data_IF_297232867290
#
_entry.id   IF_297232867290
#
_cell.length_a   1.000
_cell.length_b   1.000
_cell.length_c   1.000
_cell.angle_alpha   90.00
_cell.angle_beta   90.00
_cell.angle_gamma   90.00
#
_symmetry.space_group_name_H-M   'P 1'
#
loop_
_entity.id
_entity.type
_entity.pdbx_description
1 polymer ?
#
# COMPACT_ATOMS: atom_id res chain seq x y z
N UNK A 1 9.76 15.39 -19.21
CA UNK A 1 8.11 16.03 -19.77
C UNK A 1 6.97 15.09 -19.97
N UNK A 2 6.61 14.47 -19.69
CA UNK A 2 5.56 13.96 -20.59
C UNK A 2 4.82 15.42 -20.91
N UNK A 3 4.70 14.31 -22.65
CA UNK A 3 4.28 15.35 -23.43
C UNK A 3 2.80 15.53 -23.70
N UNK A 4 2.01 14.79 -22.82
CA UNK A 4 0.58 14.88 -22.31
C UNK A 4 0.05 16.04 -21.82
N UNK A 5 1.20 16.97 -21.00
CA UNK A 5 1.04 17.89 -20.47
C UNK A 5 1.55 19.39 -20.58
N UNK A 6 1.04 20.51 -20.84
CA UNK A 6 1.05 21.62 -21.45
C UNK A 6 2.52 22.17 -20.48
N UNK A 7 3.05 22.58 -21.48
CA UNK A 7 4.75 23.29 -20.17
C UNK A 7 4.17 24.69 -19.50
N UNK A 8 4.55 24.37 -18.16
CA UNK A 8 4.19 25.79 -17.30
C UNK A 8 5.84 26.18 -16.79
N UNK A 9 5.25 27.26 -16.60
CA UNK A 9 6.68 28.33 -16.71
C UNK A 9 6.84 28.61 -15.63
N UNK A 10 8.44 28.69 -15.41
CA UNK A 10 9.16 28.55 -14.39
C UNK A 10 8.66 28.70 -13.23
N UNK A 11 8.17 30.08 -13.43
CA UNK A 11 7.73 30.78 -12.00
C UNK A 11 6.32 30.11 -11.73
N UNK A 12 5.60 29.23 -12.48
CA UNK A 12 4.54 28.83 -12.19
C UNK A 12 4.71 27.37 -11.42
N UNK A 13 5.83 26.37 -11.83
CA UNK A 13 6.68 25.67 -11.62
C UNK A 13 7.18 25.68 -10.23
N UNK A 14 7.44 26.61 -9.49
CA UNK A 14 8.10 26.99 -8.08
C UNK A 14 6.98 27.36 -7.44
N UNK A 15 5.49 28.05 -8.07
CA UNK A 15 4.37 28.52 -7.56
C UNK A 15 4.19 27.03 -6.73
N UNK A 16 3.93 26.24 -7.77
CA UNK A 16 3.43 24.23 -7.37
C UNK A 16 4.37 23.86 -6.48
N UNK A 17 5.55 24.00 -6.76
CA UNK A 17 6.56 23.14 -6.10
C UNK A 17 6.28 23.71 -4.49
N UNK A 18 6.20 25.14 -4.09
CA UNK A 18 5.77 25.96 -2.62
C UNK A 18 4.45 25.11 -1.77
N UNK A 19 3.43 25.54 -2.78
CA UNK A 19 2.14 24.78 -2.55
C UNK A 19 2.37 23.36 -1.66
N UNK A 20 2.89 22.57 -2.58
CA UNK A 20 3.32 20.72 -2.59
C UNK A 20 3.89 21.47 -1.20
N UNK A 21 4.73 21.99 -0.79
CA UNK A 21 5.83 21.66 0.89
C UNK A 21 4.55 21.80 1.62
N UNK A 22 3.79 23.42 1.72
CA UNK A 22 2.87 23.87 2.44
C UNK A 22 1.80 22.86 2.70
N UNK A 23 1.70 22.05 1.41
CA UNK A 23 0.28 21.33 1.74
C UNK A 23 1.09 20.21 2.48
N UNK A 24 2.68 19.47 2.86
CA UNK A 24 2.92 18.83 3.39
C UNK A 24 3.17 18.89 4.75
N UNK A 25 3.60 19.86 4.87
CA UNK A 25 3.72 20.91 6.24
C UNK A 25 2.44 20.57 6.99
N UNK A 26 1.36 20.89 6.51
CA UNK A 26 -0.16 21.27 6.78
C UNK A 26 -0.93 19.74 6.76
N UNK A 27 -0.21 18.39 6.92
CA UNK A 27 -0.72 17.37 6.73
C UNK A 27 0.30 15.95 6.91
N UNK A 28 1.51 16.28 8.53
CA UNK A 28 2.53 15.71 8.61
C UNK A 28 2.49 13.83 8.91
N UNK A 29 1.00 13.69 9.23
CA UNK A 29 0.40 12.15 9.58
C UNK A 29 0.11 11.71 8.56
N UNK A 30 0.36 12.12 6.95
CA UNK A 30 0.10 11.68 5.70
C UNK A 30 0.88 10.11 5.69
N UNK A 31 0.08 9.23 5.20
CA UNK A 31 0.73 8.02 4.71
C UNK A 31 1.93 8.40 3.46
N UNK A 32 3.46 7.69 4.08
CA UNK A 32 4.15 7.81 2.59
C UNK A 32 3.47 7.35 1.20
N UNK A 33 3.50 6.44 1.10
CA UNK A 33 2.35 6.63 -0.39
C UNK A 33 1.39 7.32 -1.14
N UNK A 34 0.81 8.15 -0.31
CA UNK A 34 -0.22 9.42 -0.79
C UNK A 34 1.07 10.45 -0.57
N UNK A 35 1.94 10.45 0.59
CA UNK A 35 3.37 11.39 0.19
C UNK A 35 3.61 11.68 -1.34
N UNK A 36 4.51 10.37 -1.90
CA UNK A 36 4.66 10.10 -2.72
C UNK A 36 4.08 10.31 -3.98
N UNK A 37 2.70 10.00 -4.04
CA UNK A 37 1.89 9.98 -5.40
C UNK A 37 1.50 11.89 -5.31
N UNK A 38 1.41 12.12 -4.15
CA UNK A 38 1.14 13.65 -4.22
C UNK A 38 2.39 15.03 -4.51
N UNK A 39 3.46 14.79 -4.56
CA UNK A 39 4.90 14.84 -5.10
C UNK A 39 4.89 14.68 -6.62
N UNK A 40 4.65 13.36 -7.00
CA UNK A 40 4.28 13.28 -8.66
C UNK A 40 3.61 13.78 -9.44
N UNK A 41 2.55 13.69 -9.08
CA UNK A 41 1.02 14.15 -9.41
C UNK A 41 1.21 16.18 -9.85
N UNK A 42 1.68 16.33 -8.28
CA UNK A 42 2.28 17.64 -8.24
C UNK A 42 2.84 18.69 -9.52
N UNK A 43 4.12 17.74 -9.71
CA UNK A 43 5.01 17.62 -10.07
C UNK A 43 5.28 17.54 -12.16
N UNK A 44 4.05 16.87 -12.41
CA UNK A 44 3.35 16.57 -13.64
C UNK A 44 4.73 15.26 -14.25
N UNK A 45 4.78 14.27 -12.46
CA UNK A 45 6.06 13.59 -13.44
C UNK A 45 4.92 12.04 -13.83
N UNK A 46 5.47 11.59 -14.62
CA UNK A 46 5.12 10.19 -15.08
C UNK A 46 5.90 9.00 -13.81
N UNK A 47 5.29 7.86 -13.56
CA UNK A 47 5.80 6.86 -12.78
C UNK A 47 7.04 6.60 -13.21
N UNK A 48 7.26 6.39 -14.23
CA UNK A 48 8.79 6.18 -14.91
C UNK A 48 10.01 6.98 -15.12
N UNK A 49 9.01 8.52 -15.30
CA UNK A 49 10.23 10.01 -15.00
C UNK A 49 10.78 9.78 -13.73
N UNK A 50 9.24 9.77 -12.56
CA UNK A 50 9.78 9.61 -10.95
C UNK A 50 10.59 8.09 -10.51
N UNK A 51 10.28 7.64 -10.88
CA UNK A 51 11.32 6.42 -10.59
C UNK A 51 12.73 6.63 -10.98
N UNK A 52 12.83 7.56 -12.33
CA UNK A 52 14.26 7.40 -12.78
C UNK A 52 14.71 8.72 -11.92
N UNK A 53 14.23 9.31 -11.64
CA UNK A 53 14.64 10.74 -10.44
C UNK A 53 15.12 10.06 -9.43
N UNK A 54 14.40 9.38 -8.99
CA UNK A 54 15.06 8.98 -7.48
C UNK A 54 16.07 7.17 -7.92
N UNK A 55 16.10 6.88 -8.78
CA UNK A 55 16.97 5.22 -8.97
C UNK A 55 16.11 4.44 -8.59
N UNK A 56 14.83 4.44 -8.75
CA UNK A 56 14.37 3.25 -8.27
C UNK A 56 13.41 2.29 -9.20
N UNK A 57 12.81 1.07 -9.47
CA UNK A 57 11.95 0.58 -10.54
C UNK A 57 10.64 1.23 -10.59
N UNK A 58 10.40 1.50 -11.97
CA UNK A 58 9.08 1.73 -12.27
C UNK A 58 7.82 1.08 -11.34
N UNK A 59 8.25 -0.05 -11.79
CA UNK A 59 7.44 -1.00 -11.06
C UNK A 59 6.92 -0.97 -9.37
N UNK A 60 8.24 -0.61 -9.03
CA UNK A 60 8.12 -0.82 -7.16
C UNK A 60 7.71 0.44 -7.07
N UNK A 61 8.05 1.78 -7.59
CA UNK A 61 7.17 2.62 -7.06
C UNK A 61 5.91 2.73 -7.71
N UNK A 62 4.75 2.14 -8.96
CA UNK A 62 3.92 1.54 -8.66
C UNK A 62 3.46 0.81 -7.97
N UNK A 63 3.67 0.02 -7.25
CA UNK A 63 3.30 -1.08 -6.17
C UNK A 63 3.04 0.04 -5.01
N UNK A 64 4.30 0.99 -4.54
CA UNK A 64 4.34 1.39 -3.30
C UNK A 64 3.04 2.40 -3.37
N UNK A 65 2.37 3.12 -4.71
CA UNK A 65 1.62 3.79 -4.72
C UNK A 65 0.38 2.90 -4.85
N UNK A 66 0.04 2.23 -4.86
CA UNK A 66 -1.13 1.50 -4.94
C UNK A 66 -1.32 0.41 -3.03
N UNK A 67 -0.08 0.79 -2.85
CA UNK A 67 0.07 -0.05 -1.28
C UNK A 67 -0.04 -1.67 -1.45
N UNK A 68 0.42 -1.83 -2.61
CA UNK A 68 0.48 -3.22 -2.89
C UNK A 68 1.92 -4.41 -1.92
N UNK A 69 2.67 -3.49 -1.68
CA UNK A 69 3.55 -3.58 -0.96
C UNK A 69 4.41 -2.94 0.18
N UNK A 70 5.01 -3.08 0.91
CA UNK A 70 5.41 -2.32 2.10
C UNK A 70 7.20 -2.32 2.07
N UNK A 71 7.29 -0.88 1.68
CA UNK A 71 8.89 -0.75 0.98
C UNK A 71 9.60 -0.36 2.21
N UNK A 72 11.18 -0.63 2.19
CA UNK A 72 11.69 -0.33 2.94
C UNK A 72 11.68 0.98 3.41
N UNK A 73 12.38 1.51 4.77
CA UNK A 73 12.86 3.30 4.63
C UNK A 73 14.00 3.72 3.43
N UNK A 74 14.68 2.88 3.59
CA UNK A 74 16.23 3.04 2.53
C UNK A 74 15.26 3.22 1.14
N UNK A 75 14.15 2.89 0.47
CA UNK A 75 13.62 3.20 -0.03
C UNK A 75 12.83 4.27 -0.32
N UNK A 76 11.82 4.96 1.06
CA UNK A 76 11.31 5.89 0.85
C UNK A 76 12.41 6.86 0.83
N UNK A 77 13.51 6.82 1.57
CA UNK A 77 14.50 7.63 1.80
C UNK A 77 15.02 8.78 0.17
N UNK A 78 15.45 7.46 -0.55
CA UNK A 78 15.68 7.40 -2.28
C UNK A 78 14.36 8.34 -2.85
N UNK A 79 13.44 8.10 -2.65
CA UNK A 79 12.44 8.64 -3.12
C UNK A 79 11.77 10.25 -2.60
N UNK A 80 12.45 10.41 -1.43
CA UNK A 80 11.73 11.62 -0.85
C UNK A 80 13.16 12.86 -1.26
N UNK A 81 14.49 12.30 -0.77
CA UNK A 81 15.74 13.02 -1.12
C UNK A 81 15.79 13.83 -1.90
N UNK A 82 15.13 13.72 -3.29
CA UNK A 82 15.62 14.61 -4.45
C UNK A 82 14.81 16.45 -4.26
N UNK A 83 13.50 16.02 -2.84
CA UNK A 83 12.70 17.14 -2.54
C UNK A 83 13.35 17.41 -1.12
N UNK A 84 14.50 17.45 -0.85
CA UNK A 84 14.65 17.43 0.59
C UNK A 84 13.74 17.15 2.04
N UNK A 85 13.11 16.08 1.55
CA UNK A 85 11.76 15.35 2.78
C UNK A 85 12.68 14.29 3.07
N UNK A 86 12.49 13.95 3.74
CA UNK A 86 12.74 12.96 4.87
C UNK A 86 11.59 11.94 6.00
N UNK A 87 11.86 10.22 5.69
CA UNK A 87 10.69 9.84 6.66
C UNK A 87 10.66 10.49 8.38
N UNK A 88 9.80 10.38 9.16
CA UNK A 88 9.58 10.70 10.31
C UNK A 88 8.65 10.31 11.06
N UNK A 89 8.76 9.95 12.51
CA UNK A 89 7.61 9.65 13.47
C UNK A 89 6.89 10.76 13.84
N UNK A 90 5.19 10.98 13.91
CA UNK A 90 4.58 11.61 13.94
C UNK A 90 3.39 11.49 15.11
N UNK A 91 3.47 12.35 16.43
CA UNK A 91 2.36 11.86 17.15
C UNK A 91 1.09 11.42 16.25
N UNK A 92 0.17 10.71 16.71
CA UNK A 92 -0.95 10.23 16.31
C UNK A 92 -1.43 11.24 16.18
N UNK A 93 -2.21 12.11 15.26
CA UNK A 93 -3.55 12.99 15.20
C UNK A 93 -4.23 13.01 16.34
N UNK A 94 -4.06 14.07 17.07
CA UNK A 94 -5.03 14.15 18.09
C UNK A 94 -6.40 13.83 18.15
N UNK A 95 -7.09 12.61 18.18
CA UNK A 95 -8.58 11.95 18.29
C UNK A 95 -9.73 13.45 18.24
N UNK A 96 -9.47 14.47 17.86
CA UNK A 96 -10.56 15.27 17.84
C UNK A 96 -11.52 15.02 16.46
N UNK A 97 -12.83 14.00 16.67
CA UNK A 97 -13.89 13.60 16.09
C UNK A 97 -13.49 12.60 15.23
N UNK A 98 -13.11 11.54 15.24
CA UNK A 98 -14.53 10.41 14.36
C UNK A 98 -14.12 9.07 15.12
N UNK A 99 -15.65 8.30 15.52
CA UNK A 99 -15.87 7.05 15.97
C UNK A 99 -14.68 5.96 15.44
N UNK A 100 -14.30 4.98 15.77
CA UNK A 100 -13.24 3.73 14.93
C UNK A 100 -14.25 3.07 13.88
N UNK A 101 -13.73 3.84 13.26
CA UNK A 101 -14.05 2.82 11.65
C UNK A 101 -13.14 1.48 11.69
N UNK A 102 -14.16 0.48 11.80
CA UNK A 102 -13.38 -0.76 11.44
C UNK A 102 -11.77 -0.62 10.84
N UNK A 103 -11.01 -1.11 11.84
CA UNK A 103 -9.59 -1.21 10.72
C UNK A 103 -9.19 -2.53 9.62
N UNK A 104 -8.61 -1.47 8.63
CA UNK A 104 -8.43 -1.84 7.03
C UNK A 104 -7.51 -2.82 7.66
N UNK A 105 -7.17 -4.13 7.12
CA UNK A 105 -6.57 -5.61 7.83
C UNK A 105 -5.28 -5.89 6.80
N UNK A 106 -4.24 -4.86 6.19
CA UNK A 106 -3.52 -5.25 5.40
C UNK A 106 -2.09 -4.38 6.67
N UNK A 107 -1.44 -4.81 7.73
CA UNK A 107 -0.09 -5.37 8.10
C UNK A 107 -0.11 -6.91 8.27
N UNK A 108 0.66 -7.29 7.16
CA UNK A 108 0.82 -8.71 7.00
C UNK A 108 1.91 -8.70 7.83
N UNK A 109 2.13 -9.18 9.56
CA UNK A 109 3.08 -10.25 10.25
C UNK A 109 2.68 -10.36 11.06
N UNK A 110 2.49 -11.25 11.60
CA UNK A 110 2.99 -13.03 12.54
C UNK A 110 2.12 -14.38 12.13
N UNK A 111 0.74 -14.07 11.90
CA UNK A 111 -0.36 -15.07 12.44
C UNK A 111 -0.80 -16.04 10.95
N UNK A 112 0.22 -16.97 10.01
CA UNK A 112 -0.44 -17.38 9.07
C UNK A 112 -1.42 -18.52 9.05
N UNK A 113 -1.48 -18.76 11.07
CA UNK A 113 -1.64 -19.92 11.45
C UNK A 113 -3.31 -19.67 10.92
N UNK A 114 -4.15 -18.99 11.25
CA UNK A 114 -5.73 -18.82 10.67
C UNK A 114 -5.97 -18.32 9.32
N UNK A 115 -7.11 -18.60 8.72
CA UNK A 115 -8.04 -18.01 7.35
C UNK A 115 -8.89 -17.78 7.79
N UNK A 116 -9.61 -16.18 7.65
CA UNK A 116 -10.47 -15.50 7.76
C UNK A 116 -11.38 -15.43 6.31
N UNK A 117 -12.68 -16.82 6.49
CA UNK A 117 -13.24 -16.50 4.75
C UNK A 117 -14.00 -15.21 4.95
N UNK A 118 -14.16 -14.39 5.83
CA UNK A 118 -15.44 -12.81 5.95
C UNK A 118 -14.41 -12.18 4.77
N UNK A 119 -13.15 -12.38 4.87
CA UNK A 119 -12.06 -11.72 4.18
C UNK A 119 -11.83 -11.70 2.64
N UNK A 120 -12.52 -10.85 1.66
CA UNK A 120 -12.06 -11.51 0.49
C UNK A 120 -10.54 -11.90 -0.18
N UNK A 121 -9.43 -10.65 0.28
CA UNK A 121 -8.57 -11.06 -0.44
C UNK A 121 -8.05 -12.43 0.41
N UNK A 122 -8.29 -12.81 1.46
CA UNK A 122 -7.47 -14.29 2.75
C UNK A 122 -8.44 -15.10 1.42
N UNK A 123 -9.60 -14.91 1.47
CA UNK A 123 -10.24 -16.37 0.15
C UNK A 123 -9.75 -16.69 -0.92
N UNK A 124 -9.23 -15.09 -1.75
CA UNK A 124 -8.49 -15.28 -2.89
C UNK A 124 -7.07 -15.81 -2.91
N UNK A 125 -6.72 -15.75 -1.87
CA UNK A 125 -5.43 -16.07 -1.38
C UNK A 125 -5.05 -17.37 -1.11
N UNK A 126 -6.29 -17.86 -0.34
CA UNK A 126 -5.91 -19.53 0.36
C UNK A 126 -6.84 -20.34 -0.56
N UNK A 127 -7.89 -19.95 -1.65
CA UNK A 127 -8.39 -20.57 -2.92
C UNK A 127 -6.64 -21.05 -3.89
N UNK A 128 -5.77 -20.20 -3.72
CA UNK A 128 -5.00 -20.15 -4.84
C UNK A 128 -3.78 -21.07 -4.27
N UNK A 129 -3.99 -20.98 -3.32
CA UNK A 129 -2.89 -21.29 -2.14
C UNK A 129 -2.81 -22.65 -1.98
N UNK A 130 -4.11 -23.37 -1.57
CA UNK A 130 -5.02 -24.71 -1.66
C UNK A 130 -5.32 -25.14 -2.86
N UNK A 131 -5.15 -24.22 -3.83
CA UNK A 131 -5.73 -24.75 -5.60
C UNK A 131 -7.19 -25.36 -5.31
N UNK A 132 -7.92 -25.01 -4.61
CA UNK A 132 -8.89 -24.74 -4.16
C UNK A 132 -10.46 -23.94 -4.42
N UNK A 133 -11.69 -24.19 -4.80
CA UNK A 133 -12.56 -23.04 -5.18
C UNK A 133 -13.06 -22.32 -3.68
N UNK A 134 -13.71 -20.85 -3.88
CA UNK A 134 -14.10 -20.13 -2.84
C UNK A 134 -15.08 -21.42 -2.10
N UNK A 135 -15.91 -22.09 -2.46
CA UNK A 135 -16.93 -22.99 -2.39
C UNK A 135 -16.41 -23.99 -0.99
N UNK A 136 -15.40 -24.75 -1.86
CA UNK A 136 -14.36 -25.32 -0.84
C UNK A 136 -13.66 -24.95 0.21
N UNK A 137 -13.28 -23.74 0.17
CA UNK A 137 -12.41 -22.99 0.89
C UNK A 137 -13.36 -22.69 2.54
N UNK A 138 -14.79 -22.38 1.94
CA UNK A 138 -15.71 -21.82 2.51
C UNK A 138 -16.37 -23.38 3.80
N UNK A 139 -16.48 -24.48 2.97
CA UNK A 139 -16.63 -25.68 3.21
C UNK A 139 -15.51 -26.09 4.68
N UNK A 140 -14.36 -26.64 3.92
CA UNK A 140 -13.54 -26.78 4.99
C UNK A 140 -13.14 -25.74 6.19
N UNK A 141 -13.70 -24.51 5.88
CA UNK A 141 -13.12 -23.97 7.62
C UNK A 141 -14.75 -24.04 8.44
N UNK A 142 -15.72 -23.90 8.05
CA UNK A 142 -16.64 -24.13 8.54
C UNK A 142 -16.77 -26.01 8.79
N UNK A 143 -15.86 -27.08 8.71
CA UNK A 143 -15.73 -27.81 9.34
C UNK A 143 -14.76 -28.78 9.82
N UNK A 144 -13.35 -28.22 9.56
CA UNK A 144 -12.24 -28.13 10.70
C UNK A 144 -12.01 -27.33 11.11
N UNK A 145 -12.61 -25.71 10.69
CA UNK A 145 -12.43 -24.66 12.20
C UNK A 145 -11.36 -23.74 11.22
N UNK A 146 -11.17 -22.64 11.43
CA UNK A 146 -10.08 -21.36 11.03
C UNK A 146 -9.12 -21.43 10.82
N UNK A 147 -8.55 -22.87 11.42
CA UNK A 147 -7.10 -23.09 11.50
C UNK A 147 -6.69 -23.50 9.76
N UNK A 148 -5.31 -23.61 9.74
CA UNK A 148 -4.79 -23.70 8.62
C UNK A 148 -4.15 -25.27 8.36
N UNK A 149 -3.41 -26.15 9.56
CA UNK A 149 -3.29 -27.39 9.95
C UNK A 149 -4.80 -28.08 10.03
N UNK A 150 -5.66 -27.76 10.14
CA UNK A 150 -7.02 -28.30 10.25
C UNK A 150 -7.71 -28.53 8.88
N UNK A 151 -7.80 -27.26 8.53
CA UNK A 151 -8.18 -27.45 6.79
C UNK A 151 -7.32 -27.86 5.82
N UNK A 152 -6.30 -28.37 5.95
CA UNK A 152 -5.32 -28.96 5.30
C UNK A 152 -5.37 -30.81 5.49
N UNK A 153 -5.58 -30.91 6.96
CA UNK A 153 -6.09 -32.20 7.16
C UNK A 153 -7.32 -32.73 6.70
N UNK A 154 -8.63 -31.70 6.93
CA UNK A 154 -9.82 -32.01 5.89
C UNK A 154 -9.63 -31.97 4.64
N UNK A 155 -9.36 -31.15 3.57
CA UNK A 155 -8.90 -31.83 2.62
C UNK A 155 -8.40 -32.94 1.93
N UNK A 156 -7.65 -32.96 2.64
CA UNK A 156 -6.66 -34.92 2.76
C UNK A 156 -7.25 -35.19 3.00
N UNK A 157 -8.11 -35.77 3.77
CA UNK A 157 -9.14 -36.51 3.77
C UNK A 157 -10.56 -37.23 2.70
N UNK A 158 -10.74 -35.68 2.78
CA UNK A 158 -11.87 -35.72 1.83
C UNK A 158 -11.49 -35.84 0.33
N UNK A 159 -9.89 -36.21 -0.39
CA UNK A 159 -9.19 -36.21 -1.91
C UNK A 159 -9.00 -37.63 -1.33
N UNK A 160 -9.22 -38.35 -0.57
CA UNK A 160 -8.49 -39.94 -0.17
C UNK A 160 -10.06 -40.73 0.01
#
# INVERSE_FOLDING_TARGET
MDKRYKPMAPAEMNAVRRALHDELLAAPSMPIPAVIRKIRTGLRLTIAEYARLCGVSARALADIEREATSPTLATVEKLLRPFGLQPGAVPPASAAASPPAPASPHQSNKDRSRINIHESWEMRYWTKELAITPEQLVEAVQAAGPVVSAVRGYLARKDS
#
